data_IF_277589690442
#
_entry.id   IF_277589690442
#
_cell.length_a   1.000
_cell.length_b   1.000
_cell.length_c   1.000
_cell.angle_alpha   90.00
_cell.angle_beta   90.00
_cell.angle_gamma   90.00
#
_symmetry.space_group_name_H-M   'P 1'
#
loop_
_entity.id
_entity.type
_entity.pdbx_description
1 polymer ?
#
# COMPACT_ATOMS: atom_id res chain seq x y z
N UNK A 1 -33.67 15.08 -26.39
CA UNK A 1 -33.32 15.87 -24.64
C UNK A 1 -34.07 15.75 -23.84
N UNK A 2 -33.86 14.42 -23.23
CA UNK A 2 -34.88 13.99 -21.89
C UNK A 2 -34.21 15.33 -21.00
N UNK A 3 -35.18 15.60 -20.40
CA UNK A 3 -35.57 16.35 -19.11
C UNK A 3 -35.90 15.13 -18.45
N UNK A 4 -35.11 15.34 -17.08
CA UNK A 4 -35.76 13.99 -16.22
C UNK A 4 -36.06 14.77 -14.83
N UNK A 5 -37.72 15.84 -14.77
CA UNK A 5 -37.88 16.04 -13.81
C UNK A 5 -38.21 14.50 -12.31
N UNK A 6 -38.02 14.82 -11.14
CA UNK A 6 -38.63 14.10 -10.13
C UNK A 6 -37.90 14.05 -8.98
N UNK A 7 -38.37 14.34 -7.92
CA UNK A 7 -39.62 14.94 -7.21
C UNK A 7 -39.22 15.00 -5.73
N UNK A 8 -39.92 16.44 -5.41
CA UNK A 8 -39.61 16.43 -4.04
C UNK A 8 -40.51 15.66 -2.72
N UNK A 9 -40.07 14.84 -1.94
CA UNK A 9 -40.81 14.70 -0.25
C UNK A 9 -39.93 14.61 0.37
N UNK A 10 -40.35 15.83 1.67
CA UNK A 10 -40.11 15.97 2.44
C UNK A 10 -41.02 15.16 3.70
N UNK A 11 -40.49 13.94 4.70
CA UNK A 11 -41.28 13.80 5.59
C UNK A 11 -40.43 13.46 7.14
N UNK A 12 -40.75 14.46 7.58
CA UNK A 12 -40.41 14.53 8.89
C UNK A 12 -41.14 13.48 9.35
N UNK A 13 -40.92 11.97 9.95
CA UNK A 13 -41.96 11.00 10.72
C UNK A 13 -40.50 11.18 11.93
N UNK A 14 -41.71 11.59 13.21
CA UNK A 14 -40.74 11.05 14.80
C UNK A 14 -41.60 9.64 15.11
N UNK A 15 -40.98 9.06 14.91
CA UNK A 15 -41.21 7.39 15.57
C UNK A 15 -40.46 6.37 14.85
N UNK A 16 -40.01 5.72 15.63
CA UNK A 16 -39.07 4.01 16.18
C UNK A 16 -38.86 3.35 14.78
N UNK A 17 -37.92 3.15 15.36
CA UNK A 17 -37.61 1.73 14.48
C UNK A 17 -37.57 1.79 12.31
N UNK A 18 -36.08 2.65 12.20
CA UNK A 18 -35.63 2.01 10.67
C UNK A 18 -34.34 3.32 10.56
N UNK A 19 -33.21 2.62 10.08
CA UNK A 19 -32.16 3.34 10.02
C UNK A 19 -32.38 3.80 8.57
N UNK A 20 -33.42 5.31 8.12
CA UNK A 20 -33.07 5.60 6.82
C UNK A 20 -31.78 5.34 6.58
N UNK A 21 -30.95 4.78 5.10
CA UNK A 21 -29.32 5.30 4.67
C UNK A 21 -29.84 6.88 3.87
N UNK A 22 -29.77 7.83 4.76
CA UNK A 22 -29.68 8.73 4.14
C UNK A 22 -28.86 9.24 3.39
N UNK A 23 -28.98 9.32 1.38
CA UNK A 23 -27.93 10.00 0.70
C UNK A 23 -27.87 11.03 0.66
N UNK A 24 -26.37 11.93 1.18
CA UNK A 24 -26.36 13.09 0.92
C UNK A 24 -26.09 13.77 -0.06
N UNK A 25 -26.62 14.41 -0.85
CA UNK A 25 -26.61 15.00 -2.43
C UNK A 25 -25.07 15.63 -2.41
N UNK A 26 -24.50 14.69 -3.46
CA UNK A 26 -23.01 15.29 -4.25
C UNK A 26 -23.63 16.26 -5.12
N UNK A 27 -22.79 17.85 -4.92
CA UNK A 27 -23.08 18.68 -6.30
C UNK A 27 -22.08 17.97 -7.29
N UNK A 28 -23.03 18.73 -8.36
CA UNK A 28 -22.50 18.33 -9.85
C UNK A 28 -21.56 19.26 -10.12
N UNK A 29 -20.77 19.88 -9.57
CA UNK A 29 -19.32 20.60 -9.57
C UNK A 29 -18.19 19.84 -8.90
N UNK A 30 -18.21 18.76 -8.44
CA UNK A 30 -17.02 17.41 -8.35
C UNK A 30 -16.37 17.47 -9.77
N UNK A 31 -15.12 17.97 -9.74
CA UNK A 31 -14.11 17.52 -10.58
C UNK A 31 -13.01 16.13 -10.13
N UNK A 32 -12.74 15.48 -10.76
CA UNK A 32 -12.06 14.00 -10.47
C UNK A 32 -10.62 14.70 -10.48
N UNK A 33 -10.48 16.05 -10.01
CA UNK A 33 -9.20 16.38 -9.74
C UNK A 33 -7.66 16.05 -10.14
N UNK A 34 -7.04 16.58 -10.19
CA UNK A 34 -5.30 16.33 -10.77
C UNK A 34 -4.82 14.87 -9.93
N UNK A 35 -3.73 14.08 -11.04
CA UNK A 35 -3.22 13.09 -10.45
C UNK A 35 -2.46 13.15 -8.78
N UNK A 36 -2.76 12.25 -8.45
CA UNK A 36 -1.74 12.31 -6.53
C UNK A 36 -0.66 12.56 -6.97
N UNK A 37 0.00 13.35 -6.23
CA UNK A 37 1.38 13.62 -5.75
C UNK A 37 1.98 12.86 -4.33
N UNK A 38 3.21 12.95 -4.67
CA UNK A 38 4.51 12.49 -3.05
C UNK A 38 3.74 14.07 -2.45
N UNK A 39 3.69 14.73 -2.50
CA UNK A 39 2.90 15.86 -1.41
C UNK A 39 1.60 15.93 -0.76
N UNK A 40 0.47 14.98 -1.85
CA UNK A 40 -0.85 14.28 -1.13
C UNK A 40 -0.41 13.76 -0.32
N UNK A 41 0.14 12.54 -0.12
CA UNK A 41 0.37 11.52 0.25
C UNK A 41 1.07 12.13 1.85
N UNK A 42 2.26 12.55 1.30
CA UNK A 42 2.73 13.61 2.77
C UNK A 42 1.95 14.26 3.48
N UNK A 43 0.96 15.11 2.99
CA UNK A 43 0.33 16.05 3.51
C UNK A 43 0.79 16.84 4.41
N UNK A 44 0.15 17.92 5.12
CA UNK A 44 0.30 19.23 5.87
C UNK A 44 0.71 18.08 7.40
N UNK A 45 1.43 18.48 8.06
CA UNK A 45 1.90 18.63 9.68
C UNK A 45 1.50 19.15 10.27
N UNK A 46 0.49 20.57 10.25
CA UNK A 46 -0.05 21.55 10.99
C UNK A 46 -1.66 20.84 10.78
N UNK A 47 -2.04 20.70 10.00
CA UNK A 47 -3.26 20.45 9.37
C UNK A 47 -3.81 18.90 9.88
N UNK A 48 -3.07 18.07 9.98
CA UNK A 48 -2.45 16.49 10.61
C UNK A 48 -3.59 15.85 9.25
N UNK A 49 -2.78 15.93 7.81
CA UNK A 49 -3.63 15.22 6.63
C UNK A 49 -2.36 13.93 6.05
N UNK A 50 -2.56 13.68 5.05
CA UNK A 50 -2.22 12.65 4.67
C UNK A 50 -1.31 12.06 5.55
N UNK A 51 -0.05 11.38 5.47
CA UNK A 51 0.84 10.36 6.61
C UNK A 51 0.54 11.02 7.91
N UNK A 52 0.49 12.02 7.89
CA UNK A 52 0.24 12.99 9.68
C UNK A 52 -1.16 12.53 10.04
N UNK A 53 -2.33 12.34 9.83
CA UNK A 53 -3.28 11.80 10.06
C UNK A 53 -3.45 10.57 10.83
N UNK A 54 -2.44 9.88 10.36
CA UNK A 54 -2.18 8.49 11.13
C UNK A 54 -1.64 8.40 11.95
N UNK A 55 -1.19 9.81 12.90
CA UNK A 55 -0.27 9.79 14.07
C UNK A 55 -1.05 9.25 15.43
N UNK A 56 -2.51 9.26 15.09
CA UNK A 56 -2.89 9.33 16.23
C UNK A 56 -4.13 7.60 16.25
N UNK A 57 -3.99 7.30 15.30
CA UNK A 57 -4.14 5.74 14.57
C UNK A 57 -3.19 4.45 15.65
N UNK A 58 -3.39 3.38 15.80
CA UNK A 58 -2.54 2.11 16.09
C UNK A 58 -2.40 1.29 14.93
N UNK A 59 -1.36 0.83 14.46
CA UNK A 59 -1.09 0.13 13.22
C UNK A 59 0.35 -0.23 13.75
N UNK A 60 0.68 -2.13 13.18
CA UNK A 60 1.89 -2.19 13.22
C UNK A 60 2.77 -2.08 11.93
N UNK A 61 1.82 -2.62 10.35
CA UNK A 61 2.80 -1.91 9.50
C UNK A 61 2.23 -0.69 8.54
N UNK A 62 3.32 -0.01 7.92
CA UNK A 62 2.54 0.87 6.93
C UNK A 62 2.88 0.64 5.50
N UNK A 63 1.56 0.67 4.56
CA UNK A 63 1.98 0.54 3.21
C UNK A 63 1.61 1.92 2.15
N UNK A 64 2.40 2.12 1.49
CA UNK A 64 2.48 2.89 0.45
C UNK A 64 2.70 2.81 -0.82
N UNK A 65 2.02 2.16 -1.35
CA UNK A 65 1.84 1.85 -3.05
C UNK A 65 1.97 3.12 -3.97
N UNK A 66 2.93 2.78 -4.82
CA UNK A 66 3.34 3.69 -5.96
C UNK A 66 2.05 4.44 -6.67
N UNK A 67 1.47 5.79 -6.50
CA UNK A 67 0.67 6.58 -7.10
C UNK A 67 0.07 6.52 -8.25
N UNK A 68 1.01 6.12 -9.31
CA UNK A 68 0.51 5.23 -10.72
C UNK A 68 1.31 3.68 -11.00
N UNK A 69 1.07 3.47 -11.58
CA UNK A 69 1.79 2.09 -12.83
C UNK A 69 3.44 2.62 -12.95
N UNK A 70 3.84 3.92 -13.10
CA UNK A 70 4.91 4.16 -14.37
C UNK A 70 6.00 4.79 -12.60
N UNK A 71 5.07 5.11 -11.40
CA UNK A 71 5.83 6.41 -10.83
C UNK A 71 6.33 5.66 -9.43
N UNK A 72 7.62 5.07 -9.17
CA UNK A 72 7.75 4.47 -7.66
C UNK A 72 7.51 5.78 -7.06
N UNK A 73 7.50 5.19 -5.47
CA UNK A 73 6.99 6.27 -4.40
C UNK A 73 8.60 6.85 -3.99
N UNK A 74 7.88 8.64 -3.96
CA UNK A 74 9.54 9.33 -3.89
C UNK A 74 9.90 8.90 -2.67
N UNK A 75 11.41 9.23 -2.64
CA UNK A 75 11.77 9.28 -1.30
C UNK A 75 11.85 10.24 -0.28
N UNK A 76 11.16 11.46 -0.59
CA UNK A 76 10.63 11.98 0.42
C UNK A 76 9.09 11.67 1.54
N UNK A 77 8.61 10.95 0.26
CA UNK A 77 7.75 10.18 0.82
C UNK A 77 7.77 9.05 2.19
N UNK A 78 8.91 8.41 1.80
CA UNK A 78 9.75 7.07 2.43
C UNK A 78 10.18 7.32 3.76
N UNK A 79 11.17 8.63 3.42
CA UNK A 79 11.60 9.33 4.86
C UNK A 79 10.39 9.61 5.87
N UNK A 80 9.90 10.56 5.66
CA UNK A 80 8.48 11.45 6.24
C UNK A 80 7.57 9.89 6.48
N UNK A 81 7.68 8.53 6.45
CA UNK A 81 6.77 7.64 6.12
C UNK A 81 7.36 6.59 7.30
N UNK A 82 9.20 6.68 7.18
CA UNK A 82 9.80 5.70 8.08
C UNK A 82 10.17 6.73 9.30
N UNK A 83 9.91 7.95 9.33
CA UNK A 83 9.73 8.40 10.40
C UNK A 83 8.60 8.48 11.51
N UNK A 84 7.48 8.46 10.67
CA UNK A 84 5.95 8.53 11.39
C UNK A 84 6.16 6.75 12.00
N UNK A 85 6.93 5.77 11.24
CA UNK A 85 6.85 4.48 11.36
C UNK A 85 7.74 4.77 12.84
N UNK A 86 8.54 5.47 12.84
CA UNK A 86 9.63 4.97 14.53
C UNK A 86 8.66 5.42 15.49
N UNK A 87 7.85 7.19 15.18
CA UNK A 87 6.87 7.60 16.03
C UNK A 87 5.92 6.72 16.68
N UNK A 88 5.28 6.08 15.87
CA UNK A 88 4.42 5.14 15.76
C UNK A 88 4.54 3.30 16.70
N UNK A 89 6.10 3.21 16.86
CA UNK A 89 6.73 1.81 16.86
C UNK A 89 6.11 0.82 15.71
N UNK A 90 5.69 0.96 14.40
CA UNK A 90 5.62 0.41 13.20
C UNK A 90 6.50 -0.26 12.20
N UNK A 91 6.05 -0.58 11.44
CA UNK A 91 7.67 -0.55 10.36
C UNK A 91 7.14 -0.30 8.67
N UNK A 92 7.50 0.14 8.38
CA UNK A 92 7.28 0.63 6.94
C UNK A 92 7.43 -0.15 5.88
N UNK A 93 6.70 -0.63 5.61
CA UNK A 93 6.83 -2.18 3.91
C UNK A 93 7.47 -1.25 2.29
N UNK A 94 8.09 -1.31 1.91
CA UNK A 94 8.86 -1.01 1.11
C UNK A 94 8.85 -1.88 0.20
N UNK A 95 8.12 -1.36 -1.59
CA UNK A 95 8.46 -1.96 -2.57
C UNK A 95 9.51 -1.65 -3.40
N UNK A 96 10.01 -2.77 -3.96
CA UNK A 96 11.64 -2.66 -4.56
C UNK A 96 11.13 -1.28 -6.40
N UNK A 97 11.94 -0.84 -6.37
CA UNK A 97 11.57 0.12 -7.58
C UNK A 97 11.52 -0.73 -8.82
N UNK A 98 10.67 0.13 -9.89
CA UNK A 98 10.05 -1.02 -10.99
C UNK A 98 11.29 -1.09 -11.78
N UNK A 99 12.48 -0.45 -11.47
CA UNK A 99 13.38 -0.90 -12.68
C UNK A 99 14.09 -2.36 -12.11
N UNK A 100 13.92 -2.63 -10.45
CA UNK A 100 14.73 -3.65 -10.19
C UNK A 100 14.14 -5.32 -11.07
N UNK A 101 14.30 -5.73 -11.93
CA UNK A 101 13.58 -6.49 -12.98
C UNK A 101 14.33 -7.95 -12.78
N UNK A 102 15.45 -7.75 -12.34
CA UNK A 102 15.95 -9.39 -11.70
C UNK A 102 17.15 -9.25 -10.41
N UNK A 103 17.25 -10.46 -9.58
CA UNK A 103 18.06 -9.93 -8.01
C UNK A 103 19.10 -9.78 -7.91
N UNK A 104 19.92 -9.75 -9.24
CA UNK A 104 21.20 -9.00 -9.73
C UNK A 104 21.12 -7.83 -9.32
N UNK A 105 20.39 -6.69 -10.25
CA UNK A 105 20.08 -5.52 -10.49
C UNK A 105 20.23 -4.96 -9.17
N UNK A 106 18.99 -5.67 -8.03
CA UNK A 106 18.52 -5.74 -6.84
C UNK A 106 19.23 -4.80 -6.21
N UNK A 107 20.27 -5.91 -6.01
CA UNK A 107 21.77 -6.69 -5.19
C UNK A 107 22.30 -5.20 -5.36
N UNK A 108 22.85 -4.61 -6.54
CA UNK A 108 23.90 -3.72 -7.32
C UNK A 108 22.72 -2.39 -7.17
N UNK A 109 21.72 -2.28 -7.46
CA UNK A 109 20.97 -0.71 -6.83
C UNK A 109 20.94 -0.36 -5.33
N UNK A 110 20.86 -1.31 -4.87
CA UNK A 110 20.60 -1.24 -3.02
C UNK A 110 22.50 -0.89 -2.60
N UNK A 111 23.42 -0.75 -3.10
CA UNK A 111 24.43 -0.59 -2.75
C UNK A 111 24.69 1.20 -3.01
N UNK A 112 23.27 1.56 -4.21
CA UNK A 112 23.72 3.19 -3.87
C UNK A 112 22.31 3.62 -3.59
N UNK A 113 21.24 2.54 -3.03
CA UNK A 113 20.10 2.73 -2.70
C UNK A 113 20.21 4.25 -1.36
N UNK A 114 19.03 5.15 -1.58
CA UNK A 114 19.57 6.53 -0.78
C UNK A 114 18.59 6.34 0.41
N UNK A 115 17.71 5.17 0.71
CA UNK A 115 16.68 5.39 1.52
C UNK A 115 17.24 4.47 2.85
N UNK A 116 17.38 4.46 4.06
CA UNK A 116 17.89 3.56 5.11
C UNK A 116 16.95 3.70 6.38
N UNK A 117 16.70 2.66 7.21
CA UNK A 117 16.12 2.90 8.16
C UNK A 117 15.38 1.60 8.75
N UNK A 118 15.85 1.61 9.82
CA UNK A 118 15.39 0.32 11.05
C UNK A 118 14.01 -0.16 11.59
N UNK A 119 12.95 1.01 10.79
CA UNK A 119 11.68 1.20 10.76
C UNK A 119 11.24 0.56 9.59
N UNK A 120 11.90 0.28 8.50
CA UNK A 120 11.65 -0.34 7.26
C UNK A 120 12.52 -1.37 6.84
N UNK A 121 11.04 -2.31 5.79
CA UNK A 121 11.69 -3.39 5.28
C UNK A 121 11.22 -3.40 3.61
N UNK A 122 12.37 -3.90 3.23
CA UNK A 122 12.05 -3.74 1.44
C UNK A 122 11.39 -5.17 1.20
N UNK A 123 10.33 -5.71 0.53
CA UNK A 123 9.74 -7.23 0.09
C UNK A 123 10.41 -6.97 -1.72
N UNK A 124 11.04 -7.75 -2.37
CA UNK A 124 11.34 -8.64 -3.09
C UNK A 124 11.07 -10.02 -3.61
N UNK A 125 10.27 -9.79 -5.48
CA UNK A 125 10.23 -9.14 -5.71
C UNK A 125 8.92 -8.30 -6.12
N UNK A 126 8.12 -7.43 -6.61
CA UNK A 126 7.17 -6.99 -7.48
C UNK A 126 6.29 -8.37 -7.88
N UNK A 127 4.88 -7.94 -7.71
CA UNK A 127 4.41 -9.40 -7.80
C UNK A 127 3.40 -9.19 -9.22
N UNK A 128 3.40 -10.03 -9.99
CA UNK A 128 2.59 -10.74 -11.25
C UNK A 128 1.23 -10.70 -11.08
N UNK A 129 0.00 -10.00 -11.30
CA UNK A 129 -1.02 -10.35 -10.86
C UNK A 129 -2.16 -10.06 -12.84
N UNK A 130 -3.61 -10.78 -12.58
CA UNK A 130 -4.30 -10.29 -13.63
C UNK A 130 -4.61 -8.78 -13.12
N UNK A 131 -4.70 -8.11 -14.09
CA UNK A 131 -5.24 -6.35 -14.06
C UNK A 131 -6.69 -6.85 -14.62
N UNK A 132 -8.02 -6.62 -13.52
CA UNK A 132 -9.13 -6.62 -14.58
C UNK A 132 -9.78 -5.77 -15.27
N UNK A 133 -8.97 -4.32 -15.18
CA UNK A 133 -9.40 -3.08 -15.74
C UNK A 133 -8.77 -3.43 -16.88
N UNK A 134 -7.40 -3.93 -17.66
CA UNK A 134 -6.73 -3.89 -18.74
C UNK A 134 -7.20 -5.13 -19.29
N UNK A 135 -7.76 -6.15 -18.86
CA UNK A 135 -7.89 -7.61 -19.20
C UNK A 135 -6.71 -7.93 -19.52
N UNK A 136 -5.01 -8.21 -18.96
CA UNK A 136 -4.22 -8.52 -19.22
C UNK A 136 -3.42 -8.63 -17.80
N UNK A 137 -2.23 -10.09 -17.88
CA UNK A 137 -1.30 -9.77 -16.40
C UNK A 137 -0.39 -8.60 -16.52
N UNK A 138 -0.59 -7.97 -15.46
CA UNK A 138 0.56 -6.86 -15.28
C UNK A 138 1.64 -6.75 -13.66
N UNK A 139 2.56 -6.26 -14.20
CA UNK A 139 3.50 -6.14 -12.31
C UNK A 139 2.92 -5.20 -11.54
N UNK A 140 2.73 -5.24 -9.97
CA UNK A 140 2.19 -4.92 -9.48
C UNK A 140 3.55 -4.64 -8.33
N UNK A 141 3.32 -3.71 -7.36
CA UNK A 141 3.83 -3.28 -5.97
C UNK A 141 3.56 -4.49 -5.01
N UNK A 142 4.50 -4.87 -4.18
CA UNK A 142 4.03 -5.96 -3.26
C UNK A 142 4.00 -5.65 -2.09
N UNK A 143 3.87 -4.51 -1.40
CA UNK A 143 3.78 -4.08 -0.17
C UNK A 143 2.34 -3.94 0.60
N UNK A 144 1.73 -4.40 0.01
CA UNK A 144 -0.03 -4.75 0.29
C UNK A 144 -0.31 -5.81 0.84
N UNK A 145 0.50 -7.42 -0.37
CA UNK A 145 0.51 -8.38 -0.11
C UNK A 145 1.47 -8.70 0.52
N UNK A 146 2.43 -8.13 1.29
CA UNK A 146 3.33 -8.42 2.20
C UNK A 146 3.02 -8.42 3.52
N UNK A 147 2.29 -7.10 3.58
CA UNK A 147 1.48 -6.64 4.95
C UNK A 147 0.67 -7.76 4.94
N UNK A 148 -0.21 -8.22 3.87
CA UNK A 148 -0.83 -9.20 4.85
C UNK A 148 -0.86 -10.49 4.75
N UNK A 149 0.62 -10.23 4.03
CA UNK A 149 1.35 -12.13 4.66
C UNK A 149 1.42 -12.20 6.24
N UNK A 150 2.37 -10.66 6.62
CA UNK A 150 2.87 -10.41 7.43
C UNK A 150 1.72 -10.34 8.66
N UNK A 151 0.54 -9.64 8.72
CA UNK A 151 -0.28 -9.46 9.84
C UNK A 151 -1.23 -10.90 9.66
N UNK A 152 -1.13 -11.95 8.40
CA UNK A 152 -1.47 -13.43 8.87
C UNK A 152 -0.46 -14.25 9.31
N UNK A 153 0.73 -14.02 9.50
CA UNK A 153 1.78 -14.60 9.99
C UNK A 153 1.43 -14.02 11.47
N UNK A 154 1.04 -13.32 11.95
CA UNK A 154 0.89 -12.60 13.03
C UNK A 154 -0.43 -13.36 14.23
N UNK A 155 -1.47 -13.78 13.50
CA UNK A 155 -3.26 -14.13 14.00
C UNK A 155 -2.62 -15.51 14.11
N UNK A 156 -1.76 -16.22 13.11
CA UNK A 156 -1.53 -17.76 13.49
C UNK A 156 -0.51 -18.36 13.87
N UNK A 157 0.29 -17.60 14.83
CA UNK A 157 1.35 -17.89 15.16
C UNK A 157 1.34 -18.55 16.81
N UNK A 158 0.94 -20.06 16.71
CA UNK A 158 1.13 -19.93 18.52
C UNK A 158 2.76 -20.96 18.85
N UNK A 159 2.95 -20.57 20.07
CA UNK A 159 4.64 -20.44 20.72
C UNK A 159 5.40 -21.89 20.04
N UNK A 160 6.09 -21.24 19.35
CA UNK A 160 7.11 -22.49 18.89
C UNK A 160 6.93 -23.12 17.21
N UNK A 161 6.11 -22.61 16.63
CA UNK A 161 5.53 -22.91 15.36
C UNK A 161 7.21 -22.59 14.24
N UNK A 162 7.74 -23.70 13.73
CA UNK A 162 8.85 -23.42 12.84
C UNK A 162 7.92 -23.61 11.41
N UNK A 163 8.17 -23.60 10.42
CA UNK A 163 8.07 -23.74 8.83
C UNK A 163 6.50 -23.87 8.55
N UNK A 164 5.97 -22.98 8.65
CA UNK A 164 4.59 -22.94 7.23
C UNK A 164 5.49 -21.84 6.40
N UNK A 165 6.01 -22.00 4.95
CA UNK A 165 6.56 -21.19 4.04
C UNK A 165 5.15 -20.22 3.75
N UNK A 166 4.95 -19.48 4.04
CA UNK A 166 4.00 -18.04 3.74
C UNK A 166 3.59 -17.56 2.48
N UNK A 167 2.30 -18.57 2.14
CA UNK A 167 2.18 -18.76 0.51
C UNK A 167 0.55 -17.64 0.45
N UNK A 168 1.53 -16.85 -0.78
CA UNK A 168 0.11 -15.47 -1.31
C UNK A 168 -0.57 -16.15 -1.84
N UNK A 169 -2.12 -15.34 -1.53
CA UNK A 169 -3.01 -15.90 -2.16
C UNK A 169 -3.00 -15.98 -3.66
N UNK A 170 -3.92 -16.66 -3.81
CA UNK A 170 -3.73 -17.56 -5.24
C UNK A 170 -4.27 -16.41 -6.34
N UNK A 171 -2.96 -16.32 -7.81
CA UNK A 171 -3.55 -15.65 -8.64
C UNK A 171 -2.30 -13.87 -8.53
N UNK A 172 -1.39 -14.27 -7.14
CA UNK A 172 -0.80 -13.42 -7.07
C UNK A 172 0.72 -14.65 -7.77
N UNK A 173 1.33 -13.64 -8.34
CA UNK A 173 2.84 -14.64 -8.74
C UNK A 173 4.04 -13.54 -8.19
N UNK A 174 5.11 -14.31 -7.99
CA UNK A 174 6.60 -13.32 -8.14
C UNK A 174 6.30 -12.75 -10.06
N UNK A 175 6.62 -11.68 -9.77
CA UNK A 175 7.04 -10.68 -11.25
C UNK A 175 8.45 -11.55 -11.33
N UNK A 176 9.65 -12.13 -11.16
CA UNK A 176 10.80 -12.74 -11.42
C UNK A 176 10.84 -13.67 -10.54
N UNK A 177 11.58 -15.13 -11.02
CA UNK A 177 11.74 -16.34 -10.28
C UNK A 177 13.67 -15.98 -9.10
N UNK A 178 13.28 -16.22 -7.98
CA UNK A 178 14.56 -15.71 -6.92
C UNK A 178 14.83 -17.29 -6.81
N UNK A 179 15.80 -18.02 -6.84
CA UNK A 179 16.24 -18.83 -6.87
C UNK A 179 16.99 -18.72 -4.93
N UNK A 180 17.18 -20.02 -4.69
CA UNK A 180 17.28 -20.03 -3.00
C UNK A 180 18.63 -19.24 -2.37
N UNK A 181 19.84 -19.91 -3.48
CA UNK A 181 21.06 -18.72 -3.64
C UNK A 181 20.92 -17.39 -3.66
N UNK A 182 19.97 -16.58 -4.83
CA UNK A 182 19.55 -15.26 -4.77
C UNK A 182 18.83 -15.06 -3.66
N UNK A 183 17.72 -15.78 -2.83
CA UNK A 183 17.07 -15.59 -1.72
C UNK A 183 18.37 -15.04 -0.59
N UNK A 184 19.55 -15.58 -0.38
CA UNK A 184 20.56 -15.48 0.50
C UNK A 184 21.65 -14.28 0.12
N UNK A 185 21.50 -14.10 -0.65
CA UNK A 185 22.50 -12.74 -1.12
C UNK A 185 21.37 -11.52 -1.35
N UNK A 186 20.54 -11.69 -1.28
CA UNK A 186 19.48 -10.40 -1.21
C UNK A 186 19.38 -10.27 0.22
N UNK A 187 18.94 -11.21 1.03
CA UNK A 187 18.45 -10.95 2.52
C UNK A 187 20.35 -10.55 2.93
N UNK A 188 21.18 -11.09 2.70
CA UNK A 188 22.58 -10.05 3.49
C UNK A 188 22.73 -8.95 2.64
N UNK A 189 22.06 -8.01 1.74
CA UNK A 189 21.88 -7.04 1.01
C UNK A 189 20.66 -5.55 2.04
N UNK A 190 19.47 -6.85 3.10
CA UNK A 190 19.18 -6.23 3.38
C UNK A 190 17.42 -6.18 2.52
N UNK A 191 17.32 -7.04 1.83
CA UNK A 191 16.52 -7.31 0.62
C UNK A 191 15.83 -8.59 1.30
N UNK A 192 14.38 -8.95 1.21
CA UNK A 192 13.36 -9.54 2.01
C UNK A 192 12.81 -10.50 0.93
#
# INVERSE_FOLDING_TARGET
MPRCLNAVQTARDRGRGGFTVGYVASNSDGDDGGPLTDYDVIGSAADGTGLFALRTEVFDFLCIPPLSREQDVGLGTLLVAARLCRECHALLIVDPPSDWTCPQEAIEAMRNWPFRSDHAVLYYPRLRAFDRLRGRHETFACCGAAAGLLARAEAYRPLGSRDDEAVLRAGLLPAVDVSPAQRVRLAQAGIN
#
